data_IF_355037325605
#
_entry.id   IF_355037325605
#
_cell.length_a   1.000
_cell.length_b   1.000
_cell.length_c   1.000
_cell.angle_alpha   90.00
_cell.angle_beta   90.00
_cell.angle_gamma   90.00
#
_symmetry.space_group_name_H-M   'P 1'
#
loop_
_entity.id
_entity.type
_entity.pdbx_description
1 polymer ?
#
# COMPACT_ATOMS: atom_id res chain seq x y z
N UNK A 1 29.31 -25.95 4.83
CA UNK A 1 28.25 -25.59 6.18
C UNK A 1 28.44 -24.24 6.39
N UNK A 2 28.09 -23.16 5.74
CA UNK A 2 27.53 -21.52 5.88
C UNK A 2 26.94 -21.30 7.14
N UNK A 3 27.71 -21.55 8.34
CA UNK A 3 27.03 -20.97 9.74
C UNK A 3 26.33 -19.44 9.49
N UNK A 4 24.91 -19.33 9.52
CA UNK A 4 24.48 -18.03 9.66
C UNK A 4 24.75 -17.41 10.72
N UNK A 5 25.40 -16.30 10.65
CA UNK A 5 26.02 -15.47 11.88
C UNK A 5 25.18 -15.20 12.53
N UNK A 6 25.36 -15.86 14.13
CA UNK A 6 24.39 -15.57 15.08
C UNK A 6 24.09 -14.53 15.43
N UNK A 7 22.12 -14.95 15.08
CA UNK A 7 21.57 -12.91 15.56
C UNK A 7 21.39 -13.19 17.43
N UNK A 8 21.90 -12.50 17.96
CA UNK A 8 21.44 -11.70 19.06
C UNK A 8 19.94 -12.17 18.88
N UNK A 9 19.82 -13.59 19.97
CA UNK A 9 18.49 -14.18 20.96
C UNK A 9 17.22 -12.61 20.88
N UNK A 10 16.97 -12.39 20.20
CA UNK A 10 15.76 -11.31 20.76
C UNK A 10 14.92 -11.99 21.69
N UNK A 11 14.64 -10.80 22.57
CA UNK A 11 13.80 -11.11 23.39
C UNK A 11 12.34 -11.88 23.46
N UNK A 12 12.59 -12.73 23.89
CA UNK A 12 11.11 -13.51 23.57
C UNK A 12 9.86 -12.83 23.59
N UNK A 13 9.61 -12.11 24.25
CA UNK A 13 8.22 -10.56 24.09
C UNK A 13 8.59 -10.10 22.63
N UNK A 14 9.82 -9.76 21.64
CA UNK A 14 10.14 -9.09 20.77
C UNK A 14 9.96 -10.38 19.42
N UNK A 15 10.32 -11.88 20.21
CA UNK A 15 10.26 -12.65 19.06
C UNK A 15 8.91 -13.42 18.80
N UNK A 16 7.90 -13.02 19.37
CA UNK A 16 6.59 -13.00 19.85
C UNK A 16 6.08 -11.73 19.01
N UNK A 17 5.98 -10.64 18.40
CA UNK A 17 5.43 -10.44 17.51
C UNK A 17 5.22 -10.58 16.63
N UNK A 18 3.92 -10.29 16.00
CA UNK A 18 3.10 -11.23 14.67
C UNK A 18 1.95 -10.05 14.37
N UNK A 19 2.47 -9.14 13.33
CA UNK A 19 1.75 -8.33 12.76
C UNK A 19 0.38 -8.47 11.70
N UNK A 20 0.91 -9.95 11.62
CA UNK A 20 0.45 -10.80 10.34
C UNK A 20 -1.53 -10.25 10.46
N UNK A 21 -2.20 -10.92 11.28
CA UNK A 21 -3.48 -10.86 11.99
C UNK A 21 -4.00 -9.16 11.46
N UNK A 22 -3.17 -8.33 11.77
CA UNK A 22 -3.44 -6.81 12.14
C UNK A 22 -3.83 -6.34 10.80
N UNK A 23 -3.27 -6.92 9.81
CA UNK A 23 -2.49 -6.87 7.89
C UNK A 23 -4.02 -7.59 7.71
N UNK A 24 -3.80 -8.94 7.89
CA UNK A 24 -5.44 -9.25 7.17
C UNK A 24 -6.41 -8.23 7.57
N UNK A 25 -6.85 -7.92 8.87
CA UNK A 25 -8.33 -7.53 8.90
C UNK A 25 -8.48 -6.05 8.34
N UNK A 26 -7.20 -5.25 8.38
CA UNK A 26 -7.20 -3.89 7.58
C UNK A 26 -7.22 -4.16 5.96
N UNK A 27 -6.49 -5.37 5.55
CA UNK A 27 -7.12 -5.79 4.05
C UNK A 27 -8.31 -6.17 3.85
N UNK A 28 -8.94 -7.33 4.60
CA UNK A 28 -10.03 -7.77 4.53
C UNK A 28 -11.39 -6.32 4.17
N UNK A 29 -10.86 -5.85 5.83
CA UNK A 29 -12.37 -4.23 5.75
C UNK A 29 -12.38 -3.67 4.43
N UNK A 30 -10.83 -3.35 4.16
CA UNK A 30 -11.10 -2.31 2.87
C UNK A 30 -11.49 -2.93 1.74
N UNK A 31 -10.94 -4.47 1.51
CA UNK A 31 -11.49 -5.62 0.34
C UNK A 31 -13.35 -5.44 0.37
N UNK A 32 -13.88 -5.74 0.89
CA UNK A 32 -15.08 -5.84 1.47
C UNK A 32 -15.99 -4.33 1.27
N UNK A 33 -15.23 -3.21 1.83
CA UNK A 33 -16.12 -1.93 1.85
C UNK A 33 -15.49 -1.99 -0.05
N UNK A 34 -14.61 -2.02 -0.42
CA UNK A 34 -14.18 -1.53 -1.96
C UNK A 34 -15.22 -2.82 -2.57
N UNK A 35 -15.54 -3.57 -2.43
CA UNK A 35 -16.28 -4.86 -2.98
C UNK A 35 -17.95 -4.45 -2.69
N UNK A 36 -18.31 -4.00 -1.91
CA UNK A 36 -19.93 -3.52 -1.88
C UNK A 36 -20.03 -1.72 -2.31
N UNK A 37 -18.58 -1.45 -2.68
CA UNK A 37 -19.21 -0.08 -3.77
C UNK A 37 -18.74 -0.28 -5.29
N UNK A 38 -18.40 -1.54 -5.70
CA UNK A 38 -18.28 -1.41 -6.59
C UNK A 38 -19.43 -2.23 -6.82
N UNK A 39 -19.97 -2.95 -6.52
CA UNK A 39 -21.07 -3.68 -6.65
C UNK A 39 -22.06 -2.76 -6.71
N UNK A 40 -22.47 -1.73 -5.55
CA UNK A 40 -23.40 -1.00 -5.88
C UNK A 40 -23.26 0.25 -6.84
N UNK A 41 -22.16 0.22 -7.42
CA UNK A 41 -21.99 0.84 -8.50
C UNK A 41 -22.64 0.44 -9.66
N UNK A 42 -22.34 -0.89 -10.20
CA UNK A 42 -22.60 -1.84 -11.55
C UNK A 42 -24.44 -2.22 -11.29
N UNK A 43 -24.92 -2.43 -9.94
CA UNK A 43 -25.96 -2.54 -9.62
C UNK A 43 -27.20 -1.13 -10.19
N UNK A 44 -26.85 -0.13 -9.60
CA UNK A 44 -26.98 1.41 -9.66
C UNK A 44 -27.30 1.92 -11.21
N UNK A 45 -26.28 1.65 -12.01
CA UNK A 45 -25.84 1.80 -13.35
C UNK A 45 -26.85 1.00 -14.52
N UNK A 46 -27.02 -0.34 -14.26
CA UNK A 46 -27.43 -1.38 -14.46
C UNK A 46 -29.42 -1.00 -14.65
N UNK A 47 -29.14 -0.60 -12.94
CA UNK A 47 -31.01 -0.21 -12.59
C UNK A 47 -31.15 1.05 -13.71
N UNK A 48 -30.43 1.89 -14.02
CA UNK A 48 -30.69 3.75 -14.02
C UNK A 48 -30.86 3.10 -15.83
N UNK A 49 -29.30 2.88 -16.17
CA UNK A 49 -29.11 3.34 -17.64
C UNK A 49 -29.49 1.68 -18.57
N UNK A 50 -29.77 0.69 -18.03
CA UNK A 50 -30.27 -1.00 -18.51
C UNK A 50 -28.74 -1.84 -19.45
N UNK A 51 -27.67 -0.79 -19.30
CA UNK A 51 -26.49 -1.60 -19.98
C UNK A 51 -25.93 -1.29 -19.61
N UNK A 52 -24.00 -1.67 -19.47
CA UNK A 52 -22.68 -2.23 -18.36
C UNK A 52 -21.87 -1.19 -19.65
N UNK A 53 -21.17 -0.02 -18.83
CA UNK A 53 -20.51 0.63 -20.02
C UNK A 53 -18.93 0.17 -19.96
N UNK A 54 -17.82 0.20 -20.61
CA UNK A 54 -16.72 -0.15 -20.81
C UNK A 54 -16.12 -0.08 -19.28
N UNK A 55 -16.17 1.23 -18.70
CA UNK A 55 -15.69 1.61 -17.59
C UNK A 55 -16.23 1.22 -16.18
N UNK A 56 -17.06 0.47 -16.44
CA UNK A 56 -18.20 -0.30 -15.23
C UNK A 56 -17.12 -1.97 -15.38
N UNK A 57 -16.34 -2.52 -16.51
CA UNK A 57 -15.65 -3.81 -16.88
C UNK A 57 -14.45 -3.34 -16.21
N UNK A 58 -13.83 -2.33 -16.67
CA UNK A 58 -12.62 -1.85 -16.27
C UNK A 58 -12.15 -1.76 -14.37
N UNK A 59 -13.48 -1.61 -14.31
CA UNK A 59 -13.58 -1.11 -12.45
C UNK A 59 -13.85 -3.06 -12.01
N UNK A 60 -14.77 -3.81 -12.43
CA UNK A 60 -14.88 -4.87 -12.35
C UNK A 60 -13.67 -5.73 -12.04
N UNK A 61 -12.58 -5.61 -13.32
CA UNK A 61 -11.64 -6.13 -13.51
C UNK A 61 -10.32 -5.82 -12.68
N UNK A 62 -10.51 -4.66 -12.02
CA UNK A 62 -9.60 -4.21 -11.08
C UNK A 62 -9.77 -4.64 -9.83
N UNK A 63 -11.29 -4.39 -9.86
CA UNK A 63 -11.67 -5.65 -8.19
C UNK A 63 -11.10 -6.79 -8.23
N UNK A 64 -11.01 -7.71 -9.44
CA UNK A 64 -10.42 -8.59 -9.64
C UNK A 64 -8.62 -8.42 -8.89
N UNK A 65 -8.18 -7.73 -9.72
CA UNK A 65 -6.64 -7.66 -9.04
C UNK A 65 -6.66 -7.50 -7.66
N UNK A 66 -7.60 -6.54 -7.31
CA UNK A 66 -7.48 -6.92 -5.42
C UNK A 66 -8.09 -7.99 -5.05
N UNK A 67 -8.77 -8.54 -5.20
CA UNK A 67 -8.56 -10.34 -4.95
C UNK A 67 -7.46 -11.00 -4.85
N UNK A 68 -6.84 -10.84 -6.44
CA UNK A 68 -5.59 -11.64 -6.59
C UNK A 68 -4.50 -11.02 -5.68
N UNK A 69 -3.98 -9.68 -5.65
CA UNK A 69 -3.50 -8.83 -4.68
C UNK A 69 -3.57 -9.19 -2.91
N UNK A 70 -4.92 -9.44 -2.52
CA UNK A 70 -4.56 -9.80 -1.56
C UNK A 70 -4.47 -11.35 -0.50
N UNK A 71 -5.11 -12.44 -1.99
CA UNK A 71 -4.90 -13.48 -1.61
C UNK A 71 -3.79 -14.06 -1.91
N UNK A 72 -2.18 -13.61 -2.43
CA UNK A 72 -1.35 -13.02 -2.50
C UNK A 72 -0.78 -12.77 -1.26
N UNK A 73 -0.94 -11.62 -0.24
CA UNK A 73 -0.71 -10.78 0.69
C UNK A 73 -0.75 -12.10 1.53
N UNK A 74 -2.28 -12.56 2.10
CA UNK A 74 -2.83 -13.56 2.68
C UNK A 74 -1.47 -14.89 2.36
N UNK A 75 -1.29 -15.17 1.90
CA UNK A 75 -0.60 -16.65 1.93
C UNK A 75 1.48 -15.89 1.77
N UNK A 76 1.37 -14.85 1.71
CA UNK A 76 2.57 -14.46 2.54
C UNK A 76 2.58 -14.68 3.89
N UNK A 77 1.67 -13.74 4.21
CA UNK A 77 1.43 -13.54 5.67
C UNK A 77 1.63 -15.38 6.66
N UNK A 78 0.42 -16.18 5.97
CA UNK A 78 0.17 -17.82 6.31
C UNK A 78 1.80 -18.00 6.17
N UNK A 79 2.70 -17.70 5.40
CA UNK A 79 4.20 -18.24 5.39
C UNK A 79 4.84 -17.43 6.14
N UNK A 80 4.55 -16.50 7.09
CA UNK A 80 5.26 -15.92 8.39
C UNK A 80 5.44 -14.17 7.90
N UNK A 81 5.28 -13.63 6.58
CA UNK A 81 5.23 -12.10 6.68
C UNK A 81 4.53 -11.80 7.94
N UNK A 82 5.00 -10.56 8.38
CA UNK A 82 4.73 -9.93 9.59
C UNK A 82 5.23 -10.35 11.07
N UNK A 83 6.09 -11.50 11.01
CA UNK A 83 7.18 -12.37 12.23
C UNK A 83 8.42 -11.80 11.78
N UNK A 84 8.84 -11.49 12.85
CA UNK A 84 10.74 -11.73 13.00
C UNK A 84 11.40 -12.46 12.07
N UNK A 85 12.30 -11.90 10.95
CA UNK A 85 12.91 -12.65 9.98
C UNK A 85 13.86 -13.90 10.84
N UNK A 86 14.01 -13.44 11.94
CA UNK A 86 14.82 -14.35 13.47
C UNK A 86 14.01 -15.75 13.02
N UNK A 87 12.90 -15.73 13.44
CA UNK A 87 11.65 -16.44 14.19
C UNK A 87 11.03 -17.21 12.55
N UNK A 88 11.55 -17.84 11.06
CA UNK A 88 11.47 -18.04 10.31
C UNK A 88 12.19 -18.88 10.21
N UNK A 89 12.37 -19.82 9.37
CA UNK A 89 12.73 -20.95 8.59
C UNK A 89 13.13 -20.64 7.35
N UNK A 90 14.44 -20.89 6.15
CA UNK A 90 14.83 -20.33 5.29
C UNK A 90 13.65 -20.80 4.35
N UNK A 91 12.65 -22.17 4.64
CA UNK A 91 11.93 -22.17 3.23
C UNK A 91 10.34 -21.46 3.52
N UNK A 92 10.00 -20.82 4.55
CA UNK A 92 9.10 -20.08 4.98
C UNK A 92 9.54 -18.95 4.31
N UNK A 93 10.55 -18.14 4.61
CA UNK A 93 11.23 -16.80 4.79
C UNK A 93 11.08 -17.06 2.80
N UNK A 94 11.58 -17.66 1.88
CA UNK A 94 11.67 -17.93 0.48
C UNK A 94 10.36 -17.87 -0.17
N UNK A 95 9.76 -18.52 0.73
CA UNK A 95 8.45 -18.63 0.19
C UNK A 95 6.84 -17.68 0.29
N UNK A 96 7.57 -16.72 1.74
CA UNK A 96 6.62 -15.60 1.50
C UNK A 96 7.09 -14.52 0.97
N UNK A 97 8.48 -14.43 0.34
CA UNK A 97 8.89 -13.75 -0.26
C UNK A 97 8.01 -13.43 -1.77
N UNK A 98 8.57 -15.19 -2.19
CA UNK A 98 7.77 -15.22 -3.79
C UNK A 98 6.13 -14.91 -3.90
N UNK A 99 5.68 -14.96 -2.27
CA UNK A 99 3.88 -14.23 -2.92
C UNK A 99 4.42 -13.28 -2.78
N UNK A 100 4.88 -12.48 -2.09
CA UNK A 100 4.87 -10.54 -2.13
C UNK A 100 5.54 -9.92 -3.69
N UNK A 101 6.72 -10.80 -4.44
CA UNK A 101 6.79 -10.66 -5.14
C UNK A 101 5.65 -11.00 -6.64
N UNK A 102 4.80 -11.87 -6.80
CA UNK A 102 3.74 -12.52 -7.44
C UNK A 102 2.43 -11.29 -7.19
N UNK A 103 2.35 -10.71 -5.95
CA UNK A 103 1.45 -10.44 -5.54
C UNK A 103 1.42 -8.81 -6.14
N UNK A 104 2.51 -7.99 -6.60
CA UNK A 104 2.69 -6.91 -7.40
C UNK A 104 2.45 -6.60 -8.10
N UNK A 105 2.94 -7.37 -9.35
CA UNK A 105 1.82 -7.24 -10.49
C UNK A 105 0.22 -6.86 -10.13
N UNK A 106 -0.67 -7.68 -9.51
CA UNK A 106 -2.14 -7.25 -9.24
C UNK A 106 -2.29 -6.14 -8.17
N UNK A 107 -1.21 -5.76 -7.32
CA UNK A 107 -1.40 -4.86 -6.44
C UNK A 107 -0.96 -3.51 -8.18
N UNK A 108 -0.18 -3.53 -8.43
CA UNK A 108 0.11 -2.31 -9.08
C UNK A 108 -0.85 -2.19 -10.28
N UNK A 109 -1.91 -2.92 -10.92
CA UNK A 109 -2.74 -2.85 -12.04
C UNK A 109 -4.07 -2.48 -11.12
N UNK A 110 -4.24 -2.98 -9.69
CA UNK A 110 -5.59 -2.60 -8.95
C UNK A 110 -5.53 -0.94 -8.40
N UNK A 111 -4.03 -0.63 -8.54
CA UNK A 111 -4.08 1.27 -8.39
C UNK A 111 -3.97 1.79 -9.61
N UNK A 112 -3.86 1.43 -11.20
CA UNK A 112 -3.73 2.20 -11.70
C UNK A 112 -4.70 1.94 -12.94
N UNK A 113 -5.88 0.94 -12.74
CA UNK A 113 -6.85 0.69 -13.61
C UNK A 113 -7.89 1.62 -12.88
N UNK A 114 -8.48 1.65 -11.57
CA UNK A 114 -9.52 2.64 -11.62
C UNK A 114 -9.06 4.18 -11.75
N UNK A 115 -8.05 4.75 -12.07
CA UNK A 115 -7.57 6.25 -12.65
C UNK A 115 -7.94 6.27 -13.89
N UNK A 116 -7.81 4.96 -14.76
CA UNK A 116 -8.31 5.31 -16.47
C UNK A 116 -9.87 5.59 -16.33
N UNK A 117 -10.76 4.43 -15.43
CA UNK A 117 -12.17 4.51 -15.10
C UNK A 117 -12.57 5.88 -14.96
N UNK A 118 -11.83 6.59 -13.94
CA UNK A 118 -12.25 7.65 -13.31
C UNK A 118 -12.01 8.81 -14.56
N UNK A 119 -11.00 8.71 -15.25
CA UNK A 119 -10.45 9.93 -15.96
C UNK A 119 -11.86 9.81 -17.08
N UNK A 120 -12.13 8.44 -17.75
CA UNK A 120 -12.50 8.52 -18.79
C UNK A 120 -14.20 8.92 -18.16
N UNK A 121 -14.88 8.94 -16.78
CA UNK A 121 -16.32 8.99 -16.35
C UNK A 121 -15.70 10.74 -16.33
N UNK A 122 -14.66 11.30 -15.89
CA UNK A 122 -14.62 12.62 -15.83
C UNK A 122 -14.75 13.40 -17.17
N UNK A 123 -14.15 12.84 -18.39
CA UNK A 123 -14.17 13.53 -19.46
C UNK A 123 -15.82 13.30 -19.72
N UNK A 124 -16.09 11.96 -19.89
CA UNK A 124 -17.89 12.03 -20.24
C UNK A 124 -18.90 12.82 -19.68
N UNK A 125 -18.81 13.11 -18.21
CA UNK A 125 -19.78 13.78 -17.36
C UNK A 125 -19.18 15.30 -17.81
N UNK A 126 -18.01 16.00 -17.42
CA UNK A 126 -17.78 17.38 -17.37
C UNK A 126 -17.52 18.22 -18.65
N UNK A 127 -17.38 17.21 -20.12
CA UNK A 127 -17.18 17.90 -20.96
C UNK A 127 -15.84 18.81 -21.08
N UNK A 128 -14.81 18.68 -20.89
CA UNK A 128 -13.52 19.28 -20.65
C UNK A 128 -13.38 20.00 -21.87
N UNK A 129 -11.91 21.36 -21.86
CA UNK A 129 -11.31 21.47 -23.02
C UNK A 129 -10.63 20.39 -23.52
N UNK A 130 -10.30 19.97 -24.59
CA UNK A 130 -9.76 19.35 -25.63
C UNK A 130 -7.91 19.09 -24.93
N UNK A 131 -7.85 20.30 -24.17
CA UNK A 131 -5.94 20.44 -23.54
C UNK A 131 -6.10 19.72 -22.59
N UNK A 132 -7.28 20.03 -21.73
CA UNK A 132 -7.57 19.13 -20.47
C UNK A 132 -7.54 17.95 -20.11
N UNK A 133 -8.65 17.24 -21.58
CA UNK A 133 -8.61 15.90 -21.86
C UNK A 133 -7.24 15.08 -21.61
N UNK A 134 -6.05 15.83 -22.64
CA UNK A 134 -4.89 15.09 -23.03
C UNK A 134 -4.25 15.40 -21.96
N UNK A 135 -4.14 16.23 -20.49
CA UNK A 135 -3.30 16.11 -19.37
C UNK A 135 -3.97 15.21 -18.42
N UNK A 136 -5.22 15.05 -18.02
CA UNK A 136 -5.73 13.88 -17.48
C UNK A 136 -5.69 12.67 -17.67
N UNK A 137 -5.63 11.92 -19.29
CA UNK A 137 -4.94 10.84 -19.40
C UNK A 137 -3.30 10.69 -19.48
N UNK A 138 -2.82 12.31 -19.92
CA UNK A 138 -1.40 12.34 -19.83
C UNK A 138 -0.95 11.62 -18.01
N UNK A 139 -1.36 12.38 -17.40
CA UNK A 139 -1.41 11.88 -16.06
C UNK A 139 -1.38 10.55 -15.38
N UNK A 140 -3.02 10.02 -16.35
CA UNK A 140 -3.11 8.72 -15.75
C UNK A 140 -2.01 7.38 -16.37
N UNK A 141 -1.23 7.67 -17.84
CA UNK A 141 -0.96 6.67 -18.51
C UNK A 141 0.82 7.05 -17.73
N UNK A 142 1.22 8.34 -17.36
CA UNK A 142 2.24 8.83 -16.49
C UNK A 142 2.41 7.70 -14.93
N UNK A 143 1.48 7.91 -14.59
CA UNK A 143 1.08 7.08 -13.43
C UNK A 143 1.38 5.87 -13.42
N UNK A 144 0.90 4.92 -14.45
CA UNK A 144 1.27 3.47 -15.32
C UNK A 144 2.44 3.29 -15.14
N UNK A 145 3.27 4.09 -16.52
CA UNK A 145 4.22 3.98 -16.27
C UNK A 145 5.17 4.11 -15.36
N UNK A 146 5.21 4.92 -14.60
CA UNK A 146 6.28 4.96 -13.30
C UNK A 146 5.96 3.89 -12.70
N UNK A 147 4.31 3.60 -12.17
CA UNK A 147 4.32 1.81 -11.30
C UNK A 147 4.89 0.78 -12.12
N UNK A 148 4.87 1.05 -13.44
CA UNK A 148 5.17 -0.74 -14.05
C UNK A 148 7.17 -0.33 -13.99
N UNK A 149 7.40 0.62 -14.06
CA UNK A 149 8.80 1.29 -13.69
C UNK A 149 10.03 0.71 -12.15
N UNK A 150 8.64 1.06 -11.74
CA UNK A 150 8.76 0.67 -9.65
C UNK A 150 9.04 -0.75 -9.77
N UNK A 151 8.40 -1.70 -10.80
CA UNK A 151 7.99 -3.32 -10.90
C UNK A 151 9.09 -3.56 -11.27
N UNK A 152 9.86 -3.31 -12.55
CA UNK A 152 10.91 -3.27 -13.30
C UNK A 152 12.68 -3.21 -12.51
N UNK A 153 12.28 -1.42 -11.60
CA UNK A 153 13.59 -1.96 -10.74
C UNK A 153 13.34 -2.64 -9.64
N UNK A 154 12.66 -3.27 -9.16
CA UNK A 154 12.36 -3.92 -8.09
C UNK A 154 12.82 -5.85 -8.77
N UNK A 155 12.27 -6.02 -9.71
CA UNK A 155 12.99 -7.21 -10.20
C UNK A 155 14.30 -7.34 -10.66
N UNK A 156 15.18 -5.95 -11.02
CA UNK A 156 16.11 -5.62 -10.81
C UNK A 156 17.22 -5.60 -10.01
N UNK A 157 16.75 -5.86 -9.27
CA UNK A 157 17.56 -5.39 -7.51
C UNK A 157 18.85 -6.19 -7.74
N UNK A 158 18.89 -7.34 -7.78
CA UNK A 158 19.56 -8.44 -7.56
C UNK A 158 19.91 -9.02 -8.96
N UNK A 159 21.21 -9.36 -9.27
CA UNK A 159 21.47 -10.32 -10.68
C UNK A 159 22.36 -11.70 -9.81
N UNK A 160 21.07 -12.66 -10.24
CA UNK A 160 20.27 -12.54 -10.98
C UNK A 160 18.80 -12.98 -9.90
N UNK A 161 17.63 -12.07 -10.25
CA UNK A 161 16.89 -12.15 -9.79
C UNK A 161 16.18 -13.44 -9.09
N UNK A 162 16.66 -14.67 -9.17
CA UNK A 162 16.26 -15.69 -8.56
C UNK A 162 17.19 -15.26 -6.96
N UNK A 163 18.09 -14.53 -6.90
CA UNK A 163 18.30 -14.25 -5.47
C UNK A 163 18.08 -13.55 -4.83
N UNK A 164 17.10 -13.35 -5.22
CA UNK A 164 16.19 -12.70 -3.60
C UNK A 164 15.24 -13.46 -3.30
N UNK A 165 15.15 -14.77 -3.64
CA UNK A 165 13.84 -15.29 -3.28
C UNK A 165 14.65 -16.86 -2.84
N UNK A 166 16.12 -16.83 -2.62
CA UNK A 166 16.42 -18.22 -2.67
C UNK A 166 17.83 -17.80 -1.74
N UNK A 167 18.41 -17.91 -0.76
CA UNK A 167 19.51 -17.57 0.05
C UNK A 167 21.01 -18.46 -0.68
N UNK A 168 20.76 -19.21 -1.31
CA UNK A 168 21.63 -19.53 -1.97
C UNK A 168 22.37 -19.39 -3.34
N UNK A 169 22.24 -18.68 -3.78
CA UNK A 169 22.73 -17.75 -4.93
C UNK A 169 23.90 -16.52 -5.13
N UNK A 170 24.93 -16.64 -5.01
CA UNK A 170 26.02 -14.96 -4.99
C UNK A 170 25.60 -14.18 -5.74
N UNK A 171 24.90 -13.40 -5.37
CA UNK A 171 24.31 -12.18 -6.14
C UNK A 171 24.94 -10.79 -5.69
N UNK A 172 24.80 -10.00 -6.85
CA UNK A 172 25.11 -8.70 -6.85
C UNK A 172 23.64 -8.16 -6.69
N UNK A 173 23.64 -7.49 -5.15
CA UNK A 173 22.21 -6.57 -5.29
C UNK A 173 22.72 -5.13 -5.28
N UNK A 174 21.71 -3.90 -6.29
CA UNK A 174 22.18 -2.90 -5.77
C UNK A 174 21.69 -1.87 -4.60
N UNK A 175 22.09 -0.83 -4.03
CA UNK A 175 22.24 -0.30 -3.34
C UNK A 175 20.42 0.00 -2.53
N UNK A 176 20.24 -0.33 -1.70
CA UNK A 176 18.98 -0.09 -1.09
C UNK A 176 18.45 1.56 -1.28
N UNK A 177 19.06 2.06 -0.83
CA UNK A 177 18.71 3.52 -1.69
C UNK A 177 18.22 4.18 -2.51
N UNK A 178 18.22 3.66 -3.62
CA UNK A 178 17.76 4.25 -4.35
C UNK A 178 16.50 3.82 -4.62
N UNK A 179 16.55 2.55 -4.98
CA UNK A 179 14.80 2.05 -4.84
C UNK A 179 14.14 2.91 -3.68
N UNK A 180 14.75 2.64 -2.62
CA UNK A 180 13.35 3.62 -1.75
C UNK A 180 13.41 5.16 -2.26
N UNK A 181 14.09 5.79 -2.49
CA UNK A 181 14.12 7.76 -3.14
C UNK A 181 13.30 6.91 -4.45
N UNK A 182 12.99 6.07 -5.12
CA UNK A 182 12.39 5.77 -6.55
C UNK A 182 10.68 5.72 -6.23
N UNK A 183 10.80 4.48 -5.08
CA UNK A 183 9.25 4.32 -4.50
C UNK A 183 8.83 5.26 -3.77
N UNK A 184 9.23 6.21 -3.23
CA UNK A 184 8.94 7.90 -2.39
C UNK A 184 8.23 8.59 -3.84
N UNK A 185 9.18 8.68 -4.30
CA UNK A 185 8.86 9.60 -5.79
C UNK A 185 7.61 9.05 -6.41
N UNK A 186 8.00 7.81 -7.24
CA UNK A 186 6.67 7.45 -7.86
C UNK A 186 4.60 7.34 -6.97
N UNK A 187 5.67 6.71 -5.79
CA UNK A 187 4.02 7.10 -4.59
C UNK A 187 3.53 8.20 -4.41
N UNK A 188 4.61 9.65 -4.19
CA UNK A 188 4.15 10.61 -4.36
C UNK A 188 3.54 11.26 -5.58
N UNK A 189 3.97 10.98 -6.76
CA UNK A 189 3.29 11.36 -7.71
C UNK A 189 1.99 10.26 -7.82
N UNK A 190 1.72 9.28 -7.65
CA UNK A 190 0.39 8.23 -7.29
C UNK A 190 -0.60 9.42 -6.77
N UNK A 191 -0.09 9.67 -5.33
CA UNK A 191 -1.03 10.44 -4.67
C UNK A 191 -1.76 11.69 -5.29
N UNK A 192 -0.64 12.80 -5.81
CA UNK A 192 -1.30 13.70 -6.20
C UNK A 192 -1.52 13.41 -7.69
N UNK A 193 -1.99 12.70 -8.22
CA UNK A 193 -2.74 12.22 -9.16
C UNK A 193 -4.19 11.78 -8.73
N UNK A 194 -4.23 10.42 -7.65
CA UNK A 194 -5.67 10.96 -6.54
C UNK A 194 -6.02 12.29 -6.34
N UNK A 195 -5.62 13.17 -5.63
CA UNK A 195 -5.80 13.75 -5.05
C UNK A 195 -6.20 14.82 -6.32
N UNK A 196 -5.76 15.01 -7.65
CA UNK A 196 -5.82 16.11 -8.45
C UNK A 196 -7.45 15.39 -9.37
N UNK A 197 -7.32 14.13 -9.51
CA UNK A 197 -8.65 13.17 -10.31
C UNK A 197 -10.26 13.45 -9.11
N UNK A 198 -9.75 14.01 -7.45
CA UNK A 198 -10.38 13.76 -6.73
C UNK A 198 -11.08 15.28 -6.83
N UNK A 199 -10.15 16.11 -6.80
CA UNK A 199 -10.74 17.56 -6.78
C UNK A 199 -11.37 18.17 -7.59
N UNK A 200 -10.47 18.10 -8.69
CA UNK A 200 -11.16 18.28 -10.18
C UNK A 200 -12.57 18.48 -10.28
N UNK A 201 -13.64 17.08 -10.31
CA UNK A 201 -14.78 17.50 -10.22
C UNK A 201 -15.45 18.05 -8.98
N UNK A 202 -14.81 18.31 -7.48
CA UNK A 202 -15.36 18.74 -6.72
C UNK A 202 -15.66 20.30 -7.01
N UNK A 203 -14.59 20.63 -7.87
CA UNK A 203 -14.49 21.91 -7.74
C UNK A 203 -15.67 22.30 -9.14
N UNK A 204 -15.46 21.62 -9.78
CA UNK A 204 -16.72 22.03 -11.02
C UNK A 204 -18.04 21.77 -10.82
N UNK A 205 -18.45 20.53 -9.87
CA UNK A 205 -19.77 20.74 -9.32
C UNK A 205 -20.27 21.77 -7.71
N UNK A 206 -18.70 22.13 -7.43
CA UNK A 206 -18.87 23.01 -6.79
C UNK A 206 -19.57 24.72 -6.86
N UNK A 207 -19.00 24.68 -8.60
CA UNK A 207 -19.94 26.01 -9.35
C UNK A 207 -21.17 25.63 -9.85
N UNK A 208 -21.64 23.95 -9.78
CA UNK A 208 -22.76 23.93 -10.49
C UNK A 208 -24.15 23.25 -8.85
N UNK A 209 -24.66 24.43 -8.82
CA UNK A 209 -25.39 24.32 -7.34
C UNK A 209 -25.89 22.86 -7.47
N UNK A 210 -25.09 21.74 -6.58
CA UNK A 210 -25.67 20.56 -6.24
C UNK A 210 -25.86 20.58 -4.79
N UNK A 211 -27.05 19.05 -4.68
CA UNK A 211 -27.30 18.84 -3.40
C UNK A 211 -26.41 18.51 -2.47
N UNK A 212 -26.55 18.58 -1.01
CA UNK A 212 -25.64 18.68 0.16
C UNK A 212 -25.04 17.09 -0.18
N UNK A 213 -26.06 16.00 -0.34
CA UNK A 213 -25.45 14.67 -0.60
C UNK A 213 -24.31 14.50 -1.33
N UNK A 214 -23.91 15.44 -2.13
CA UNK A 214 -22.69 15.42 -2.92
C UNK A 214 -21.30 16.11 -2.35
N UNK A 215 -21.98 17.09 -2.30
CA UNK A 215 -20.86 17.87 -1.26
C UNK A 215 -20.10 17.19 0.12
N UNK A 216 -20.97 16.39 0.52
CA UNK A 216 -20.52 15.34 1.93
C UNK A 216 -19.91 14.25 1.35
N UNK A 217 -19.89 13.48 0.17
CA UNK A 217 -19.16 12.66 0.07
C UNK A 217 -17.89 13.20 -0.53
N UNK A 218 -17.60 14.05 -1.11
CA UNK A 218 -16.75 14.75 -1.80
C UNK A 218 -16.01 15.48 -0.66
N UNK A 219 -16.36 15.61 0.61
CA UNK A 219 -15.03 17.01 1.67
C UNK A 219 -14.86 15.14 2.23
N UNK A 220 -15.51 13.72 2.37
CA UNK A 220 -15.20 12.47 3.04
C UNK A 220 -13.63 11.97 2.19
N UNK A 221 -14.31 11.73 0.92
CA UNK A 221 -12.55 11.95 -0.02
C UNK A 221 -12.00 12.27 -0.18
N UNK A 222 -11.92 13.91 0.13
CA UNK A 222 -10.76 14.73 0.49
C UNK A 222 -10.16 14.37 1.92
N UNK A 223 -10.81 14.06 3.01
CA UNK A 223 -10.42 13.96 4.49
C UNK A 223 -9.68 12.91 4.67
N UNK A 224 -10.10 11.38 3.57
CA UNK A 224 -9.51 10.28 3.70
C UNK A 224 -7.88 10.62 3.22
N UNK A 225 -8.05 10.47 1.79
CA UNK A 225 -7.19 10.92 0.98
C UNK A 225 -5.85 11.74 2.52
N UNK A 226 -6.38 13.07 2.92
CA UNK A 226 -5.15 13.65 3.25
C UNK A 226 -4.80 13.00 4.69
N UNK A 227 -5.20 12.01 5.35
CA UNK A 227 -5.02 11.42 6.66
C UNK A 227 -3.74 10.16 6.32
N UNK A 228 -4.27 9.38 4.87
CA UNK A 228 -3.34 8.47 4.26
C UNK A 228 -2.14 8.95 3.69
N UNK A 229 -2.44 10.29 3.05
CA UNK A 229 -0.91 11.50 3.10
C UNK A 229 -0.16 11.46 3.96
N UNK A 230 -0.71 12.11 4.89
CA UNK A 230 0.02 11.95 6.44
C UNK A 230 0.52 10.95 7.11
N UNK A 231 0.17 9.73 6.91
CA UNK A 231 0.47 8.47 7.26
C UNK A 231 1.77 7.76 6.64
N UNK A 232 1.51 8.18 5.25
CA UNK A 232 2.61 7.80 4.04
C UNK A 232 4.12 9.12 4.63
N UNK A 233 3.70 10.14 4.88
CA UNK A 233 5.00 11.26 5.00
C UNK A 233 6.14 10.67 6.11
N UNK A 234 5.05 10.12 7.67
CA UNK A 234 5.10 9.75 8.83
C UNK A 234 6.33 8.57 8.10
N UNK A 235 5.40 7.33 7.59
CA UNK A 235 6.60 6.20 7.02
C UNK A 235 7.73 6.33 6.70
N UNK A 236 7.61 7.74 5.76
CA UNK A 236 8.69 7.82 5.33
C UNK A 236 9.90 8.40 5.96
N UNK A 237 9.44 9.33 6.46
CA UNK A 237 9.96 10.01 7.94
C UNK A 237 10.99 8.80 8.99
N UNK A 238 10.13 7.64 8.73
CA UNK A 238 10.92 6.75 10.12
C UNK A 238 11.86 5.71 8.99
N UNK A 239 11.63 5.43 7.84
CA UNK A 239 13.55 4.80 7.38
C UNK A 239 14.71 5.37 7.54
N UNK A 240 14.47 6.94 7.32
CA UNK A 240 15.95 7.19 7.80
C UNK A 240 16.58 5.98 8.91
N UNK A 241 16.14 5.09 9.90
CA UNK A 241 16.49 4.05 10.75
C UNK A 241 16.87 2.87 10.69
N UNK A 242 16.50 2.22 9.21
CA UNK A 242 16.37 1.01 8.46
C UNK A 242 17.94 0.93 7.43
N UNK A 243 18.98 1.77 7.63
CA UNK A 243 19.98 1.93 7.12
C UNK A 243 20.64 0.49 7.72
N UNK A 244 20.76 -0.13 8.77
CA UNK A 244 21.19 -1.52 9.58
C UNK A 244 20.82 -2.36 8.99
N UNK A 245 20.55 -2.35 8.06
CA UNK A 245 20.03 -4.25 7.77
C UNK A 245 18.90 -5.12 8.40
N UNK A 246 18.70 -4.48 9.60
CA UNK A 246 17.96 -5.46 10.78
C UNK A 246 16.37 -5.26 10.08
N UNK A 247 15.94 -6.34 9.83
CA UNK A 247 14.11 -6.37 9.77
C UNK A 247 13.39 -6.15 9.29
N UNK A 248 13.32 -6.12 7.65
CA UNK A 248 12.35 -6.18 6.77
C UNK A 248 10.55 -6.03 7.00
N UNK A 249 10.61 -7.86 7.75
CA UNK A 249 9.50 -8.56 7.72
C UNK A 249 8.27 -8.01 8.71
N UNK A 250 8.95 -7.74 10.21
CA UNK A 250 8.40 -6.89 11.09
C UNK A 250 7.61 -5.04 10.93
N UNK A 251 8.77 -4.40 9.90
CA UNK A 251 7.92 -3.09 10.28
C UNK A 251 7.33 -2.84 9.37
N UNK A 252 6.16 -3.28 8.46
CA UNK A 252 5.74 -3.42 7.43
C UNK A 252 4.39 -2.45 8.04
N UNK A 253 3.51 -2.69 9.55
CA UNK A 253 2.76 -2.01 10.29
C UNK A 253 3.08 -0.97 11.35
N UNK A 254 2.39 -0.06 11.50
CA UNK A 254 2.92 1.22 11.95
C UNK A 254 3.43 1.39 13.82
N UNK A 255 4.69 2.00 13.41
CA UNK A 255 5.15 2.03 14.92
C UNK A 255 4.44 2.95 15.71
N UNK A 256 3.74 3.21 15.18
CA UNK A 256 2.40 3.63 16.23
C UNK A 256 1.57 3.35 17.67
N UNK A 257 2.25 2.24 18.01
CA UNK A 257 1.94 1.33 18.90
C UNK A 257 3.07 1.38 20.03
N UNK A 258 3.92 1.21 19.61
CA UNK A 258 5.28 0.27 20.57
C UNK A 258 5.46 1.95 21.05
N UNK A 259 5.99 2.56 20.55
CA UNK A 259 6.41 4.13 21.19
C UNK A 259 5.69 4.58 22.53
N UNK A 260 4.08 4.69 22.30
CA UNK A 260 3.33 4.58 23.55
C UNK A 260 3.45 3.50 24.46
N UNK A 261 3.36 2.35 24.12
CA UNK A 261 3.82 1.35 25.38
C UNK A 261 4.84 1.26 26.21
N UNK A 262 6.38 1.77 25.51
CA UNK A 262 7.31 1.84 26.00
C UNK A 262 7.58 2.86 27.16
N UNK A 263 6.75 4.14 26.59
CA UNK A 263 6.98 5.24 27.88
C UNK A 263 5.94 5.25 28.65
N UNK A 264 5.09 4.42 28.35
CA UNK A 264 4.26 3.47 30.12
C UNK A 264 4.83 3.28 30.62
N UNK A 265 5.07 1.92 30.18
CA UNK A 265 6.44 1.25 31.09
C UNK A 265 7.86 1.64 31.57
N UNK A 266 7.68 2.83 30.83
CA UNK A 266 9.78 3.24 31.57
C UNK A 266 9.11 4.41 32.42
N UNK A 267 8.12 5.43 32.69
CA UNK A 267 7.26 6.05 33.58
C UNK A 267 6.57 5.09 34.59
N UNK A 268 6.03 4.10 34.98
CA UNK A 268 5.42 3.00 35.53
C UNK A 268 6.62 2.47 36.33
N UNK A 269 7.85 1.99 35.94
CA UNK A 269 9.41 1.57 36.60
C UNK A 269 9.85 2.24 36.98
N UNK A 270 10.07 3.67 36.63
CA UNK A 270 10.71 5.04 37.28
C UNK A 270 9.65 5.76 38.61
N UNK A 271 8.44 5.43 38.28
CA UNK A 271 7.40 6.05 39.91
C UNK A 271 7.29 4.90 40.78
N UNK A 272 7.84 4.21 40.29
CA UNK A 272 7.73 2.81 41.69
C UNK A 272 9.01 3.25 42.27
N UNK A 273 10.31 3.16 42.05
CA UNK A 273 11.52 3.09 42.70
C UNK A 273 11.43 4.46 43.40
N UNK A 274 10.73 4.94 43.49
CA UNK A 274 10.68 6.44 44.42
C UNK A 274 9.95 6.34 45.30
N UNK A 275 8.97 5.12 45.52
CA UNK A 275 8.18 5.32 46.80
C UNK A 275 8.71 4.03 47.86
N UNK A 276 10.01 3.45 47.71
CA UNK A 276 10.79 2.59 48.41
C UNK A 276 11.44 2.97 49.12
N UNK A 277 12.55 4.00 48.87
CA UNK A 277 13.15 4.88 49.29
C UNK A 277 12.89 5.88 50.41
N UNK A 278 11.90 5.79 51.18
CA UNK A 278 11.68 6.49 52.20
C UNK A 278 10.62 5.52 53.09
#
# INVERSE_FOLDING_TARGET
MARMPAMHSLPPDVAAQNKGPAMMAVMYSFTALSSLTVVGRVFSRYKKLGRLAIDDYVIILSLGFVFAYVGCWTAAILAGSGRHQATLTVAEFDRSVFFLMIGLVPGVLSLALPKFAVVNLLVKILFPSPRHVRLLWGLAIANLVLMLGAFGVRFSECDPPSARWTLYAPAKCRSSTAIIIYSVVVGSFSAVVDFYLAIYPAIVLWSLHLHLKKKLALSVALGFGACAGCAAIRKVTTVPGMGDGRDYTCELVPSAQQHNIGTLTDKVLHGQMLQGAL
#
